data_IF_347479488956
#
_entry.id   IF_347479488956
#
_cell.length_a   1.000
_cell.length_b   1.000
_cell.length_c   1.000
_cell.angle_alpha   90.00
_cell.angle_beta   90.00
_cell.angle_gamma   90.00
#
_symmetry.space_group_name_H-M   'P 1'
#
loop_
_entity.id
_entity.type
_entity.pdbx_description
1 polymer ?
#
# COMPACT_ATOMS: atom_id res chain seq x y z
N UNK A 1 8.83 -3.52 -9.91
CA UNK A 1 7.82 -4.46 -9.21
C UNK A 1 6.64 -3.24 -8.91
N UNK A 2 5.05 -3.74 -9.07
CA UNK A 2 3.97 -2.94 -8.89
C UNK A 2 2.74 -4.13 -7.84
N UNK A 3 2.04 -2.83 -7.64
CA UNK A 3 0.53 -3.80 -7.01
C UNK A 3 -0.83 -3.19 -6.90
N UNK A 4 -1.64 -4.47 -7.65
CA UNK A 4 -3.00 -4.15 -8.03
C UNK A 4 -4.36 -4.44 -7.46
N UNK A 5 -5.26 -4.00 -7.44
CA UNK A 5 -6.16 -4.21 -6.36
C UNK A 5 -7.47 -4.68 -7.78
N UNK A 6 -8.11 -6.06 -7.38
CA UNK A 6 -9.41 -6.57 -8.11
C UNK A 6 -10.46 -5.97 -7.59
N UNK A 7 -11.14 -5.78 -7.74
CA UNK A 7 -12.75 -4.88 -7.32
C UNK A 7 -13.80 -6.31 -8.22
N UNK A 8 -14.06 -7.69 -7.89
CA UNK A 8 -15.22 -7.84 -8.12
C UNK A 8 -16.58 -7.59 -7.79
N UNK A 9 -17.68 -7.21 -8.72
CA UNK A 9 -18.98 -6.74 -8.15
C UNK A 9 -19.73 -7.47 -7.11
N UNK A 10 -19.28 -8.69 -6.93
CA UNK A 10 -19.76 -9.68 -5.81
C UNK A 10 -18.76 -10.58 -5.21
N UNK A 11 -17.85 -9.97 -4.95
CA UNK A 11 -16.89 -10.95 -4.17
C UNK A 11 -16.02 -9.97 -3.74
N UNK A 12 -15.11 -10.78 -2.82
CA UNK A 12 -13.93 -10.17 -1.69
C UNK A 12 -13.43 -9.28 -2.43
N UNK A 13 -12.62 -8.33 -2.14
CA UNK A 13 -11.28 -7.44 -2.62
C UNK A 13 -10.26 -8.52 -3.05
N UNK A 14 -9.69 -8.23 -4.24
CA UNK A 14 -8.49 -9.17 -4.30
C UNK A 14 -7.11 -8.15 -4.36
N UNK A 15 -5.95 -8.38 -3.34
CA UNK A 15 -5.23 -7.60 -3.76
C UNK A 15 -3.76 -8.12 -4.33
N UNK A 16 -3.08 -7.82 -5.24
CA UNK A 16 -1.85 -8.61 -5.89
C UNK A 16 -0.36 -8.23 -5.88
N UNK A 17 0.43 -8.38 -5.57
CA UNK A 17 1.88 -8.09 -5.92
C UNK A 17 2.31 -8.58 -7.06
N UNK A 18 3.36 -7.83 -7.87
CA UNK A 18 4.06 -8.18 -9.31
C UNK A 18 5.02 -7.65 -9.83
N UNK A 19 5.96 -8.15 -9.97
CA UNK A 19 7.50 -7.90 -10.88
C UNK A 19 7.88 -8.76 -11.95
N UNK A 20 9.27 -8.37 -12.43
CA UNK A 20 9.71 -9.25 -13.61
C UNK A 20 9.81 -10.75 -13.47
N UNK A 21 8.82 -11.61 -13.85
CA UNK A 21 9.18 -13.03 -13.44
C UNK A 21 8.66 -13.64 -12.41
N UNK A 22 7.58 -12.61 -11.91
CA UNK A 22 7.74 -12.81 -10.29
C UNK A 22 5.99 -12.61 -10.00
N UNK A 23 5.31 -13.41 -9.92
CA UNK A 23 3.64 -12.81 -9.38
C UNK A 23 3.22 -13.60 -8.16
N UNK A 24 2.79 -12.87 -7.41
CA UNK A 24 2.27 -13.49 -6.42
C UNK A 24 0.71 -13.74 -6.14
N UNK A 25 0.60 -15.18 -6.16
CA UNK A 25 -1.38 -15.40 -5.77
C UNK A 25 -1.88 -14.09 -5.02
N UNK A 26 -2.84 -13.77 -5.48
CA UNK A 26 -4.12 -12.68 -5.23
C UNK A 26 -4.45 -12.76 -3.63
N UNK A 27 -4.12 -12.55 -2.82
CA UNK A 27 -4.90 -12.63 -1.55
C UNK A 27 -6.03 -12.19 -1.33
N UNK A 28 -7.37 -12.59 -0.70
CA UNK A 28 -8.35 -11.61 -0.65
C UNK A 28 -7.88 -11.14 0.94
N UNK A 29 -9.15 -9.59 0.66
CA UNK A 29 -9.35 -8.78 1.93
C UNK A 29 -10.40 -8.70 2.20
N UNK A 30 -10.98 -8.43 3.99
CA UNK A 30 -12.55 -8.58 4.22
C UNK A 30 -12.20 -6.73 4.48
N UNK A 31 -12.65 -6.28 3.16
CA UNK A 31 -12.44 -4.61 3.05
C UNK A 31 -13.24 -4.39 2.38
N UNK A 32 -14.67 -3.80 2.33
CA UNK A 32 -15.64 -3.32 1.67
C UNK A 32 -14.82 -1.79 0.97
N UNK A 33 -14.49 -2.20 -0.09
CA UNK A 33 -14.17 -1.05 -1.11
C UNK A 33 -15.55 -0.53 -1.96
N UNK A 34 -15.50 0.65 -1.30
CA UNK A 34 -16.86 1.37 -2.25
C UNK A 34 -16.63 2.48 -3.79
N UNK A 35 -17.60 1.63 -4.49
CA UNK A 35 -17.60 2.41 -6.05
C UNK A 35 -17.69 3.41 -5.91
N UNK A 36 -18.60 4.24 -5.30
CA UNK A 36 -19.06 5.85 -5.44
C UNK A 36 -18.11 6.92 -4.39
N UNK A 37 -16.59 6.43 -3.96
CA UNK A 37 -15.67 7.10 -3.32
C UNK A 37 -14.83 7.08 -4.34
N UNK A 38 -14.18 9.15 -3.84
CA UNK A 38 -13.18 9.33 -4.15
C UNK A 38 -12.33 8.15 -4.24
N UNK A 39 -11.07 7.79 -4.87
CA UNK A 39 -9.83 7.47 -4.67
C UNK A 39 -8.66 7.42 -5.42
N UNK A 40 -7.52 7.37 -4.61
CA UNK A 40 -6.07 8.10 -5.28
C UNK A 40 -4.92 6.80 -4.81
N UNK A 41 -3.96 7.26 -5.75
CA UNK A 41 -3.16 6.57 -5.59
C UNK A 41 -1.79 7.34 -5.22
N UNK A 42 -0.80 7.46 -4.08
CA UNK A 42 0.12 7.99 -4.09
C UNK A 42 1.61 7.09 -3.95
N UNK A 43 2.78 8.00 -4.19
CA UNK A 43 3.83 7.11 -4.21
C UNK A 43 4.73 8.05 -3.18
N UNK A 44 5.36 7.20 -3.00
CA UNK A 44 6.20 7.78 -1.37
C UNK A 44 7.49 7.41 -2.06
N UNK A 45 8.23 6.65 -3.35
CA UNK A 45 9.52 7.04 -3.24
C UNK A 45 9.25 7.60 -5.01
N UNK A 46 10.17 8.54 -5.50
CA UNK A 46 10.34 9.41 -6.45
C UNK A 46 11.23 8.50 -7.26
N UNK A 47 11.96 8.99 -8.27
CA UNK A 47 13.23 8.72 -9.48
C UNK A 47 14.46 8.63 -8.26
N UNK A 48 14.50 9.08 -7.49
CA UNK A 48 15.71 9.06 -6.86
C UNK A 48 15.93 7.51 -6.06
N UNK A 49 17.17 6.79 -5.66
CA UNK A 49 18.04 5.91 -5.18
C UNK A 49 17.06 6.17 -3.94
N UNK A 50 16.86 5.30 -3.11
CA UNK A 50 15.85 5.24 -1.86
C UNK A 50 16.64 3.84 -0.88
N UNK A 51 17.48 4.57 -0.27
CA UNK A 51 18.30 3.20 0.75
C UNK A 51 17.15 2.63 1.74
N UNK A 52 17.54 1.21 2.08
CA UNK A 52 16.79 0.42 2.62
C UNK A 52 17.68 0.18 4.11
N UNK A 53 17.62 -0.12 5.37
CA UNK A 53 18.44 0.00 6.44
C UNK A 53 17.82 -1.47 6.71
N UNK A 54 18.27 -2.25 6.86
CA UNK A 54 17.91 -3.58 7.72
C UNK A 54 17.48 -3.19 9.00
N UNK A 55 15.84 -3.66 9.30
CA UNK A 55 15.09 -3.70 9.98
C UNK A 55 14.16 -2.34 9.72
N UNK A 56 14.60 -1.22 9.34
CA UNK A 56 13.87 -0.56 8.88
C UNK A 56 12.37 -0.65 8.26
N UNK A 57 11.21 -0.65 8.30
CA UNK A 57 9.91 -0.44 7.18
C UNK A 57 10.08 0.79 6.84
N UNK A 58 10.13 0.90 5.13
CA UNK A 58 9.38 2.37 4.80
C UNK A 58 8.27 1.70 3.86
N UNK A 59 7.23 3.11 3.86
CA UNK A 59 6.51 3.43 2.92
C UNK A 59 6.89 3.38 1.39
N UNK A 60 6.19 2.59 0.28
CA UNK A 60 6.33 2.93 -1.02
C UNK A 60 5.04 3.23 -1.73
N UNK A 61 4.27 2.83 -0.92
CA UNK A 61 2.81 3.74 -1.69
C UNK A 61 1.40 3.57 -0.69
N UNK A 62 0.65 4.49 -0.69
CA UNK A 62 -0.35 4.83 -0.41
C UNK A 62 -1.52 4.47 -1.65
N UNK A 63 -2.55 3.70 -1.12
CA UNK A 63 -4.06 3.87 -2.01
C UNK A 63 -5.29 4.52 -0.89
N UNK A 64 -5.82 5.23 -1.08
CA UNK A 64 -6.97 5.43 -0.37
C UNK A 64 -8.29 5.91 -0.57
N UNK A 65 -9.08 5.55 0.29
CA UNK A 65 -10.63 6.23 -0.36
C UNK A 65 -11.48 7.39 0.82
N UNK A 66 -11.89 8.15 -0.04
CA UNK A 66 -12.81 9.09 0.68
C UNK A 66 -14.14 9.06 0.61
N UNK A 67 -15.20 9.67 1.30
CA UNK A 67 -16.71 9.67 1.25
C UNK A 67 -16.35 11.46 1.20
N UNK A 68 -15.31 11.99 1.30
CA UNK A 68 -15.38 13.49 1.53
C UNK A 68 -15.29 13.82 -0.23
N UNK A 69 -15.52 15.10 -0.07
CA UNK A 69 -15.40 15.91 -1.24
C UNK A 69 -13.83 16.29 -1.55
N UNK A 70 -13.11 16.06 -1.08
CA UNK A 70 -11.73 16.79 -1.09
C UNK A 70 -10.51 15.88 -0.55
N UNK A 71 -9.53 16.58 -1.81
CA UNK A 71 -8.73 15.17 -2.12
C UNK A 71 -7.43 15.56 -1.18
N UNK A 72 -6.80 15.29 0.16
CA UNK A 72 -5.97 15.79 0.76
C UNK A 72 -4.40 15.15 0.63
N UNK A 73 -3.54 15.87 -0.08
CA UNK A 73 -2.42 15.73 -0.11
C UNK A 73 -1.54 15.03 1.16
N UNK A 74 -1.17 14.46 1.39
CA UNK A 74 -0.25 13.50 2.61
C UNK A 74 1.21 13.45 2.54
N UNK A 75 2.22 13.69 3.07
CA UNK A 75 3.38 13.34 3.36
C UNK A 75 3.49 11.77 3.92
N UNK A 76 3.78 10.75 2.73
CA UNK A 76 4.34 9.13 3.18
C UNK A 76 5.41 9.22 3.24
N UNK A 77 5.57 10.08 3.74
CA UNK A 77 7.51 9.69 4.63
C UNK A 77 7.46 10.34 5.96
N UNK A 78 6.52 11.38 6.58
CA UNK A 78 6.18 11.93 7.99
C UNK A 78 4.96 10.89 8.46
N UNK A 79 5.43 10.09 9.78
CA UNK A 79 4.55 9.56 10.26
C UNK A 79 3.15 10.09 11.11
N UNK A 80 3.57 11.60 11.15
CA UNK A 80 2.05 12.10 11.63
C UNK A 80 1.06 12.50 10.81
N UNK A 81 1.59 12.45 9.15
CA UNK A 81 0.87 12.37 8.06
C UNK A 81 0.37 11.49 7.75
N UNK A 82 1.04 10.19 7.90
CA UNK A 82 0.59 8.75 8.14
C UNK A 82 -1.17 8.84 8.84
N UNK A 83 -0.37 8.86 9.95
CA UNK A 83 -1.88 8.63 10.88
C UNK A 83 -2.80 9.38 10.81
N UNK A 84 -2.33 10.59 10.32
CA UNK A 84 -3.51 11.44 10.19
C UNK A 84 -4.73 10.76 8.73
N UNK A 85 -3.64 10.94 8.12
CA UNK A 85 -4.07 9.96 6.43
C UNK A 85 -5.01 8.84 7.16
N UNK A 86 -4.57 7.76 7.65
CA UNK A 86 -5.25 6.77 8.14
C UNK A 86 -6.92 7.36 8.65
N UNK A 87 -6.74 8.42 9.86
CA UNK A 87 -8.05 8.44 10.42
C UNK A 87 -8.79 9.31 9.72
N UNK A 88 -8.31 9.88 8.63
CA UNK A 88 -9.11 10.98 7.91
C UNK A 88 -9.87 10.52 6.36
N UNK A 89 -9.48 8.80 6.46
CA UNK A 89 -9.91 8.43 5.06
C UNK A 89 -10.74 7.62 5.28
N UNK A 90 -11.63 6.62 4.66
CA UNK A 90 -12.69 5.66 5.21
C UNK A 90 -11.86 4.04 4.78
N UNK A 91 -10.56 4.34 3.61
CA UNK A 91 -9.90 3.05 3.20
C UNK A 91 -9.09 3.52 3.33
N UNK A 92 -7.51 2.82 3.96
CA UNK A 92 -6.44 2.94 3.45
C UNK A 92 -5.43 1.99 3.45
N UNK A 93 -4.70 1.95 2.25
CA UNK A 93 -3.74 0.43 1.59
C UNK A 93 -2.60 1.20 1.46
N UNK A 94 -1.31 0.63 2.55
CA UNK A 94 -0.32 0.65 2.43
C UNK A 94 0.67 -0.40 2.12
N UNK A 95 1.32 0.24 1.35
CA UNK A 95 2.53 -0.82 0.29
C UNK A 95 3.73 -0.55 1.16
N UNK A 96 4.11 -1.41 2.46
CA UNK A 96 5.32 -1.30 2.77
C UNK A 96 6.60 -2.44 2.64
N UNK A 97 7.87 -2.07 2.61
CA UNK A 97 8.83 -2.67 2.92
C UNK A 97 9.96 -2.90 4.24
N UNK A 98 10.40 -4.18 4.15
CA UNK A 98 11.16 -3.70 5.49
C UNK A 98 12.21 -4.95 5.02
N UNK A 99 13.65 -4.91 5.38
CA UNK A 99 14.85 -5.77 4.88
C UNK A 99 14.99 -6.19 6.36
N UNK A 100 15.16 -7.91 6.36
CA UNK A 100 15.89 -8.34 7.25
C UNK A 100 16.60 -9.53 7.11
N UNK A 101 17.65 -9.23 8.07
CA UNK A 101 18.75 -10.66 8.01
C UNK A 101 17.60 -12.21 8.03
N UNK A 102 18.10 -13.04 6.69
CA UNK A 102 17.56 -14.44 6.48
C UNK A 102 18.54 -14.94 7.56
N UNK A 103 17.71 -15.57 8.48
CA UNK A 103 18.12 -17.15 9.20
C UNK A 103 18.70 -18.08 8.26
N UNK A 104 20.06 -18.29 7.88
CA UNK A 104 20.21 -19.51 7.50
C UNK A 104 20.34 -20.65 8.63
N UNK A 105 19.26 -21.72 8.23
CA UNK A 105 18.87 -22.73 8.84
C UNK A 105 20.34 -23.51 8.70
N UNK A 106 20.98 -23.43 9.25
CA UNK A 106 22.56 -24.42 9.70
C UNK A 106 21.85 -25.87 9.68
N UNK A 107 22.01 -26.70 8.67
CA UNK A 107 21.52 -27.86 9.01
C UNK A 107 22.32 -28.98 9.43
#
# INVERSE_FOLDING_TARGET
MGFGIIKPRSEDTLVFLYGPGVSVHPSRIEQDFSTDVMSSWDYAIGKEKVELKLGETKILAAYKETGSNSMRSFDLQDEESVKNMIKENDTVLLLKIKVEEGMVDSY
#
